data_IF_107613119644
#
_entry.id   IF_107613119644
#
_cell.length_a   1.000
_cell.length_b   1.000
_cell.length_c   1.000
_cell.angle_alpha   90.00
_cell.angle_beta   90.00
_cell.angle_gamma   90.00
#
_symmetry.space_group_name_H-M   'P 1'
#
loop_
_entity.id
_entity.type
_entity.pdbx_description
1 polymer ?
#
# COMPACT_ATOMS: atom_id res chain seq x y z
N UNK A 1 -6.52 -17.74 -2.78
CA UNK A 1 -5.57 -16.73 -2.50
C UNK A 1 -5.71 -15.77 -1.30
N UNK A 2 -4.64 -15.91 -0.35
CA UNK A 2 -5.08 -15.30 0.80
C UNK A 2 -5.18 -13.94 0.43
N UNK A 3 -6.40 -13.46 1.34
CA UNK A 3 -7.06 -11.94 0.95
C UNK A 3 -5.32 -10.71 1.38
N UNK A 4 -5.13 -10.11 0.53
CA UNK A 4 -3.88 -8.89 1.49
C UNK A 4 -4.94 -7.53 1.79
N UNK A 5 -3.90 -7.17 2.65
CA UNK A 5 -4.85 -5.31 3.39
C UNK A 5 -3.87 -4.62 3.50
N UNK A 6 -3.56 -3.82 2.98
CA UNK A 6 -3.29 -1.91 3.34
C UNK A 6 -3.78 -2.16 4.72
N UNK A 7 -3.06 -1.76 5.49
CA UNK A 7 -2.94 -0.85 6.60
C UNK A 7 -2.39 0.98 6.49
N UNK A 8 -3.18 1.55 6.52
CA UNK A 8 -2.68 3.05 6.26
C UNK A 8 -3.17 4.18 7.15
N UNK A 9 -2.63 4.47 8.53
CA UNK A 9 -3.09 5.20 9.18
C UNK A 9 -4.01 4.05 10.34
N UNK A 10 -5.03 4.61 10.38
CA UNK A 10 -6.45 4.14 10.61
C UNK A 10 -7.49 3.62 9.74
N UNK A 11 -7.00 3.56 8.62
CA UNK A 11 -7.78 2.87 7.65
C UNK A 11 -7.09 1.37 7.27
N UNK A 12 -7.94 0.43 7.09
CA UNK A 12 -7.72 -0.74 5.73
C UNK A 12 -8.32 -0.79 4.67
N UNK A 13 -7.37 -1.07 3.50
CA UNK A 13 -7.61 -1.02 2.14
C UNK A 13 -7.51 -2.60 1.82
N UNK A 14 -8.11 -3.22 1.43
CA UNK A 14 -8.11 -4.67 0.54
C UNK A 14 -6.96 -4.24 -0.55
N UNK A 15 -5.83 -4.93 -1.09
CA UNK A 15 -4.87 -4.92 -1.88
C UNK A 15 -4.97 -6.05 -2.53
N UNK A 16 -4.26 -6.17 -3.44
CA UNK A 16 -3.92 -6.94 -4.71
C UNK A 16 -2.67 -7.48 -5.40
N UNK A 17 -1.72 -8.87 -5.32
CA UNK A 17 0.00 -8.59 -6.03
C UNK A 17 0.30 -7.30 -6.33
N UNK A 18 -0.25 -7.03 -7.42
CA UNK A 18 0.16 -5.90 -8.35
C UNK A 18 0.12 -4.79 -7.71
N UNK A 19 -1.10 -4.30 -6.63
CA UNK A 19 -0.80 -2.67 -6.09
C UNK A 19 0.19 -3.02 -4.61
N UNK A 20 0.33 -4.30 -4.11
CA UNK A 20 1.45 -4.52 -3.44
C UNK A 20 2.91 -4.19 -3.90
N UNK A 21 3.25 -5.02 -5.05
CA UNK A 21 4.20 -4.01 -6.04
C UNK A 21 4.57 -3.02 -5.98
N UNK A 22 3.25 -2.09 -6.63
CA UNK A 22 3.60 -0.94 -6.54
C UNK A 22 3.85 -0.32 -5.41
N UNK A 23 3.19 -0.16 -4.26
CA UNK A 23 3.11 0.28 -3.17
C UNK A 23 4.59 0.10 -2.28
N UNK A 24 5.29 -1.05 -2.58
CA UNK A 24 6.63 -1.54 -2.33
C UNK A 24 7.85 -0.90 -2.88
N UNK A 25 7.21 -0.55 -4.36
CA UNK A 25 8.15 0.55 -5.15
C UNK A 25 7.96 1.76 -4.88
N UNK A 26 6.87 2.55 -4.13
CA UNK A 26 7.03 3.97 -4.00
C UNK A 26 7.40 3.80 -2.41
N UNK A 27 7.60 3.12 -1.54
CA UNK A 27 7.75 3.32 -0.21
C UNK A 27 9.43 2.78 -0.43
N UNK A 28 10.22 2.57 -1.55
CA UNK A 28 11.51 2.42 -1.90
C UNK A 28 11.64 3.56 -2.17
N UNK A 29 10.55 4.17 -3.12
CA UNK A 29 11.54 5.52 -3.32
C UNK A 29 10.86 6.46 -2.87
N UNK A 30 10.70 6.97 -2.02
CA UNK A 30 10.00 7.66 -0.85
C UNK A 30 10.85 8.04 0.46
N UNK A 31 11.42 6.38 0.82
CA UNK A 31 12.45 6.02 2.08
C UNK A 31 13.80 5.66 1.74
N UNK A 32 14.24 5.78 0.18
CA UNK A 32 15.64 5.77 0.27
C UNK A 32 16.58 6.95 0.20
N UNK A 33 17.35 7.00 0.41
CA UNK A 33 18.36 7.91 1.14
C UNK A 33 18.51 9.40 -0.09
N UNK A 34 18.27 10.36 0.41
CA UNK A 34 18.14 11.57 -0.24
C UNK A 34 16.95 11.61 -0.73
N UNK A 35 15.91 11.12 -0.75
CA UNK A 35 14.66 11.40 -1.80
C UNK A 35 13.76 12.28 -1.65
N UNK A 36 12.93 12.69 -2.01
CA UNK A 36 12.37 14.28 -1.61
C UNK A 36 10.37 14.49 -1.85
N UNK A 37 10.42 13.90 -0.62
CA UNK A 37 9.14 14.23 0.15
C UNK A 37 7.71 13.16 -0.40
N UNK A 38 6.86 13.97 -0.09
CA UNK A 38 6.18 12.62 -0.07
C UNK A 38 4.99 12.70 -1.73
N UNK A 39 4.81 10.76 -1.86
CA UNK A 39 4.32 10.25 -3.19
C UNK A 39 2.78 9.91 -3.33
N UNK A 40 2.03 10.35 -4.01
CA UNK A 40 0.94 9.81 -3.90
C UNK A 40 0.90 8.59 -5.34
N UNK A 41 0.35 7.45 -4.34
CA UNK A 41 -0.05 6.00 -4.95
C UNK A 41 -1.47 5.74 -5.14
N UNK A 42 -1.71 5.37 -6.25
CA UNK A 42 -3.21 5.04 -6.51
C UNK A 42 -3.08 3.24 -6.41
N UNK A 43 -4.19 3.05 -5.34
CA UNK A 43 -4.10 1.77 -4.85
C UNK A 43 -4.75 0.66 -6.26
N UNK A 44 -5.96 0.76 -6.42
CA UNK A 44 -6.55 0.62 -8.04
C UNK A 44 -6.91 1.70 -9.11
N UNK A 45 -5.98 1.15 -10.03
CA UNK A 45 -5.56 1.72 -11.09
C UNK A 45 -7.40 1.85 -12.02
N UNK A 46 -8.15 0.70 -12.34
CA UNK A 46 -9.14 0.82 -13.06
C UNK A 46 -10.58 0.76 -12.44
N UNK A 47 -10.82 1.22 -11.17
CA UNK A 47 -11.94 0.90 -10.22
C UNK A 47 -12.81 2.73 -10.73
N UNK A 48 -13.90 2.65 -10.66
CA UNK A 48 -14.73 4.06 -10.94
C UNK A 48 -14.40 4.90 -9.56
N UNK A 49 -13.79 4.22 -8.34
CA UNK A 49 -13.43 5.18 -7.22
C UNK A 49 -12.06 5.17 -6.89
N UNK A 50 -11.04 5.85 -8.03
CA UNK A 50 -9.10 5.83 -7.39
C UNK A 50 -9.00 5.55 -6.00
N UNK A 51 -8.94 4.55 -5.11
CA UNK A 51 -8.29 5.17 -3.83
C UNK A 51 -7.17 5.56 -3.97
N UNK A 52 -6.71 6.71 -3.45
CA UNK A 52 -5.18 7.34 -3.75
C UNK A 52 -4.87 7.73 -2.40
N UNK A 53 -3.54 7.24 -1.98
CA UNK A 53 -2.95 6.99 -0.68
C UNK A 53 -1.85 8.21 -0.96
N UNK A 54 -1.36 8.80 0.38
CA UNK A 54 -0.47 9.45 0.49
C UNK A 54 0.52 9.23 1.35
N UNK A 55 1.92 8.51 0.10
CA UNK A 55 2.98 7.68 0.93
C UNK A 55 4.19 8.92 1.45
N UNK A 56 4.39 9.25 2.77
CA UNK A 56 4.75 10.18 3.37
C UNK A 56 5.87 9.66 4.56
N UNK A 57 7.19 9.95 4.88
CA UNK A 57 7.93 9.48 6.05
C UNK A 57 7.25 9.91 7.21
N UNK A 58 7.02 8.72 7.98
CA UNK A 58 6.52 8.99 9.17
C UNK A 58 5.47 8.64 9.16
N UNK A 59 4.28 8.15 8.79
CA UNK A 59 2.90 7.51 8.40
C UNK A 59 3.48 6.09 8.61
N UNK A 60 2.61 5.09 9.85
CA UNK A 60 2.67 4.15 9.52
C UNK A 60 2.08 3.07 8.68
N UNK A 61 2.72 2.75 7.95
CA UNK A 61 2.54 1.52 6.56
C UNK A 61 2.42 0.40 6.88
N UNK A 62 1.61 -0.71 7.03
CA UNK A 62 1.96 -2.06 7.04
C UNK A 62 0.76 -2.90 5.87
N UNK A 63 1.43 -3.90 5.64
CA UNK A 63 0.71 -5.11 4.76
C UNK A 63 0.49 -6.30 5.92
N UNK A 64 -1.19 -6.39 5.88
CA UNK A 64 -1.42 -7.63 6.80
C UNK A 64 -1.87 -8.74 5.92
N UNK A 65 -1.49 -9.79 5.43
CA UNK A 65 -1.51 -10.96 4.23
C UNK A 65 -2.73 -11.56 5.33
N UNK A 66 -3.98 -12.13 5.19
CA UNK A 66 -4.49 -13.22 5.86
C UNK A 66 -4.13 -14.52 5.00
N UNK A 67 -3.59 -15.10 6.07
CA UNK A 67 -2.99 -16.19 5.94
C UNK A 67 -4.81 -17.10 6.60
N UNK A 68 -5.10 -17.54 5.10
CA UNK A 68 -5.75 -18.75 4.67
C UNK A 68 -5.64 -19.65 5.67
N UNK A 69 -5.81 -19.65 6.65
CA UNK A 69 -5.29 -20.96 7.76
C UNK A 69 -6.61 -22.40 7.67
N UNK A 70 -6.66 -22.29 6.31
CA UNK A 70 -7.21 -23.93 6.29
C UNK A 70 -6.87 -24.74 6.52
N UNK A 71 -7.59 -25.35 7.42
CA UNK A 71 -7.70 -26.39 8.16
C UNK A 71 -7.49 -27.74 7.60
#
# INVERSE_FOLDING_TARGET
MPNKYLRYGDQRYIINNEAEARLNRTLEAVYADGSRGHQWLNLYRDSEAPCRLLIATGVPISIETELCLDD
#
